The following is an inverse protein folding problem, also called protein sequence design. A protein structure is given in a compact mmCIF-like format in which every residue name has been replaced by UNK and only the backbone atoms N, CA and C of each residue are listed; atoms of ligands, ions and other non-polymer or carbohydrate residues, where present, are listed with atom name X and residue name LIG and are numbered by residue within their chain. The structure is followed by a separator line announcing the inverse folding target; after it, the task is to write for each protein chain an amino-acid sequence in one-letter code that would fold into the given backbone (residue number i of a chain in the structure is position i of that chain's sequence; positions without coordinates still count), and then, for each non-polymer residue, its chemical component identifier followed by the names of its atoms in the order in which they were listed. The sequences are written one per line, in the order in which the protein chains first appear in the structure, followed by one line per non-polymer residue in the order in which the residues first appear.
data_IF_776743402624
#
_entry.id   IF_776743402624
#
_cell.length_a   1.000
_cell.length_b   1.000
_cell.length_c   1.000
_cell.angle_alpha   90.00
_cell.angle_beta   90.00
_cell.angle_gamma   90.00
#
_symmetry.space_group_name_H-M   'P 1'
#
loop_
_entity.id
_entity.type
_entity.pdbx_description
1 polymer ?
#
# COMPACT_ATOMS: atom_id res chain seq x y z
N UNK A 1 -41.33 -10.86 -18.20
CA UNK A 1 -40.80 -11.06 -18.82
C UNK A 1 -40.16 -10.48 -19.53
N UNK A 2 -38.72 -10.19 -18.35
CA UNK A 2 -37.69 -8.48 -19.02
C UNK A 2 -36.91 -9.11 -20.15
N UNK A 3 -36.96 -8.65 -21.07
CA UNK A 3 -35.56 -8.71 -22.49
C UNK A 3 -34.48 -8.16 -21.78
N UNK A 4 -33.91 -9.48 -21.35
CA UNK A 4 -31.84 -8.51 -21.08
C UNK A 4 -31.67 -8.06 -22.65
N UNK A 5 -31.00 -6.80 -22.54
CA UNK A 5 -30.60 -6.03 -23.47
C UNK A 5 -28.54 -6.67 -23.27
N UNK A 6 -28.05 -7.25 -24.10
CA UNK A 6 -26.60 -7.60 -24.43
C UNK A 6 -26.19 -6.93 -25.25
N UNK A 7 -24.99 -6.16 -24.77
CA UNK A 7 -24.53 -4.65 -25.50
C UNK A 7 -22.62 -5.57 -26.21
N UNK A 8 -23.22 -6.03 -27.22
CA UNK A 8 -22.00 -6.69 -27.80
C UNK A 8 -21.40 -5.51 -28.60
N UNK A 9 -20.08 -5.12 -27.82
CA UNK A 9 -18.71 -4.51 -28.16
C UNK A 9 -18.22 -5.24 -29.40
N UNK A 10 -18.41 -4.42 -30.34
CA UNK A 10 -17.21 -5.18 -31.77
C UNK A 10 -15.78 -3.74 -31.73
N UNK A 11 -14.96 -4.28 -30.90
CA UNK A 11 -13.55 -3.36 -31.39
C UNK A 11 -12.86 -3.80 -32.48
N UNK A 12 -12.93 -2.54 -33.45
CA UNK A 12 -12.33 -2.76 -34.85
C UNK A 12 -10.88 -2.45 -34.56
N UNK A 13 -10.32 -3.14 -34.92
CA UNK A 13 -8.14 -3.58 -34.62
C UNK A 13 -8.12 -2.49 -35.98
N UNK A 14 -7.41 -1.39 -35.70
CA UNK A 14 -6.79 -0.82 -36.31
C UNK A 14 -5.09 -0.78 -36.59
N UNK A 15 -4.40 -1.51 -37.23
CA UNK A 15 -2.73 -1.88 -37.08
C UNK A 15 -2.28 -0.37 -37.60
N UNK A 16 -1.47 -0.01 -37.25
CA UNK A 16 -0.30 0.94 -37.85
C UNK A 16 1.21 0.60 -37.76
N UNK A 17 1.53 -0.36 -38.83
CA UNK A 17 2.91 -0.43 -39.33
C UNK A 17 3.72 0.37 -39.66
N UNK A 18 4.40 1.62 -39.03
CA UNK A 18 5.10 2.57 -39.28
C UNK A 18 6.51 2.29 -39.49
N UNK A 19 7.57 1.76 -40.35
CA UNK A 19 8.08 1.94 -40.42
C UNK A 19 8.62 3.15 -41.07
N UNK A 20 9.65 4.18 -41.08
CA UNK A 20 10.44 5.33 -41.45
C UNK A 20 11.67 4.98 -40.68
N UNK A 21 12.90 5.32 -41.79
CA UNK A 21 13.09 5.70 -43.04
C UNK A 21 14.40 5.59 -43.15
N UNK A 22 14.88 5.08 -44.32
CA UNK A 22 16.49 5.35 -44.82
C UNK A 22 17.52 6.41 -43.93
N UNK A 23 18.62 5.56 -43.67
CA UNK A 23 19.87 6.30 -44.27
C UNK A 23 20.23 6.11 -45.51
N UNK A 24 20.21 5.83 -46.38
CA UNK A 24 20.73 5.58 -47.84
C UNK A 24 22.70 6.21 -47.53
N UNK A 25 23.61 5.41 -47.53
CA UNK A 25 24.65 5.61 -48.39
C UNK A 25 24.98 4.08 -49.12
N UNK A 26 25.14 4.66 -50.71
CA UNK A 26 25.57 3.85 -51.58
C UNK A 26 26.69 3.39 -51.52
N UNK A 27 26.38 2.01 -51.78
CA UNK A 27 28.36 1.06 -51.91
C UNK A 27 28.03 0.02 -53.01
N UNK A 28 28.51 -0.05 -54.19
CA UNK A 28 28.58 -1.50 -55.32
C UNK A 28 28.52 -2.63 -54.90
N UNK A 29 28.03 -3.68 -55.87
CA UNK A 29 28.68 -4.61 -56.36
C UNK A 29 28.02 -5.78 -55.05
N UNK A 30 27.43 -6.93 -55.52
CA UNK A 30 27.61 -7.49 -57.32
C UNK A 30 26.70 -8.89 -56.67
N UNK A 31 26.10 -9.84 -57.89
CA UNK A 31 25.48 -10.49 -57.76
C UNK A 31 25.98 -12.11 -57.50
N UNK A 32 25.47 -13.26 -57.05
CA UNK A 32 25.30 -14.30 -57.58
C UNK A 32 26.24 -15.44 -55.96
N UNK A 33 24.87 -16.46 -56.59
CA UNK A 33 25.06 -17.44 -55.61
C UNK A 33 24.44 -18.69 -54.85
N UNK A 34 23.98 -19.58 -55.14
CA UNK A 34 23.51 -21.10 -55.08
C UNK A 34 23.95 -21.49 -53.49
N UNK A 35 23.07 -22.21 -52.78
CA UNK A 35 23.31 -23.38 -52.43
C UNK A 35 24.27 -24.39 -51.06
N UNK A 36 23.29 -24.92 -50.50
CA UNK A 36 23.46 -25.83 -49.24
C UNK A 36 25.13 -26.52 -48.79
N UNK A 37 25.75 -26.13 -47.78
CA UNK A 37 25.86 -26.97 -47.02
C UNK A 37 26.21 -27.16 -45.44
N UNK A 38 25.25 -27.86 -44.51
CA UNK A 38 26.00 -28.74 -43.40
C UNK A 38 27.25 -27.84 -42.52
N UNK A 39 26.61 -28.29 -41.66
CA UNK A 39 27.67 -28.93 -40.50
C UNK A 39 27.67 -27.87 -39.27
N UNK A 40 27.64 -28.45 -37.88
CA UNK A 40 27.61 -27.49 -36.55
C UNK A 40 29.14 -28.22 -35.91
N UNK A 41 29.75 -27.04 -35.20
CA UNK A 41 30.34 -27.25 -34.18
C UNK A 41 30.70 -26.47 -33.09
N UNK A 42 30.65 -26.65 -32.16
CA UNK A 42 30.78 -26.47 -30.40
C UNK A 42 32.72 -25.45 -30.87
N UNK A 43 32.73 -24.25 -29.94
CA UNK A 43 33.74 -23.97 -28.83
C UNK A 43 33.70 -22.66 -28.82
N UNK A 44 34.02 -21.71 -27.74
CA UNK A 44 34.58 -22.40 -26.88
C UNK A 44 34.80 -21.18 -25.82
N UNK A 45 35.03 -21.04 -24.56
CA UNK A 45 34.77 -20.28 -23.42
C UNK A 45 36.11 -18.96 -23.45
N UNK A 46 35.56 -17.70 -23.69
CA UNK A 46 36.59 -16.25 -22.99
C UNK A 46 36.08 -15.97 -21.96
N UNK A 47 36.78 -15.88 -20.53
CA UNK A 47 36.52 -15.36 -18.71
C UNK A 47 37.78 -13.83 -19.16
N UNK A 48 36.85 -12.67 -18.80
CA UNK A 48 37.45 -11.51 -18.46
C UNK A 48 36.47 -10.92 -17.29
N UNK A 49 36.70 -11.47 -16.02
CA UNK A 49 37.50 -10.70 -14.99
C UNK A 49 37.50 -8.86 -14.94
N UNK A 50 36.76 -8.45 -14.37
CA UNK A 50 37.12 -6.91 -13.52
C UNK A 50 36.68 -6.76 -11.69
N UNK A 51 37.78 -6.69 -11.36
CA UNK A 51 37.16 -6.08 -10.09
C UNK A 51 37.00 -4.41 -10.01
N UNK A 52 36.66 -4.52 -9.02
CA UNK A 52 37.20 -4.25 -7.11
C UNK A 52 36.41 -2.88 -7.14
N UNK A 53 35.67 -2.80 -5.93
CA UNK A 53 35.91 -1.55 -4.85
C UNK A 53 35.28 -2.07 -4.02
N UNK A 54 35.98 -2.28 -2.86
CA UNK A 54 35.86 -1.89 -1.09
C UNK A 54 35.45 -1.15 -0.95
N UNK A 55 34.48 -0.72 0.54
CA UNK A 55 34.58 0.30 1.56
C UNK A 55 33.48 -0.36 2.51
N UNK A 56 34.53 -0.86 3.57
CA UNK A 56 33.93 -0.92 4.98
C UNK A 56 34.69 0.64 5.65
N UNK A 57 34.45 1.00 6.64
CA UNK A 57 33.70 0.45 7.52
C UNK A 57 33.06 1.36 8.89
N UNK A 58 32.07 0.92 9.72
CA UNK A 58 31.87 1.35 10.90
C UNK A 58 30.98 1.62 11.44
N UNK A 59 30.91 0.60 13.05
CA UNK A 59 30.07 0.57 14.00
C UNK A 59 29.85 1.39 14.60
N UNK A 60 28.99 2.14 15.70
CA UNK A 60 28.23 3.15 16.56
C UNK A 60 27.51 2.91 16.98
N UNK A 61 27.31 2.97 18.18
CA UNK A 61 26.37 2.70 19.09
C UNK A 61 26.65 4.28 19.64
N UNK A 62 25.03 4.83 20.33
CA UNK A 62 24.95 5.88 20.86
C UNK A 62 23.16 5.45 21.22
N UNK A 63 22.99 5.13 22.50
CA UNK A 63 21.45 5.22 23.13
C UNK A 63 22.19 6.73 23.80
N UNK A 64 21.13 7.90 24.46
CA UNK A 64 20.93 8.85 25.36
C UNK A 64 19.77 8.09 26.47
N UNK A 65 20.43 7.35 27.26
CA UNK A 65 19.74 7.83 28.82
C UNK A 65 18.95 8.79 29.29
N UNK A 66 17.72 8.94 29.56
CA UNK A 66 16.99 9.99 30.35
C UNK A 66 17.50 10.14 31.99
N UNK A 67 18.43 10.81 32.50
CA UNK A 67 18.15 10.83 33.82
C UNK A 67 17.19 11.48 34.12
N UNK A 68 16.33 11.03 35.14
CA UNK A 68 15.31 11.51 35.93
C UNK A 68 16.04 12.26 37.28
N UNK A 69 15.67 13.45 37.69
CA UNK A 69 15.97 13.90 39.00
C UNK A 69 15.19 14.27 39.62
N UNK A 70 14.58 13.47 40.25
CA UNK A 70 13.33 14.17 41.55
C UNK A 70 14.12 14.50 42.56
N UNK A 71 13.94 15.53 43.41
CA UNK A 71 14.32 16.14 44.40
C UNK A 71 13.00 16.52 44.96
N UNK A 72 13.01 16.10 46.42
CA UNK A 72 12.03 16.70 47.59
C UNK A 72 12.89 17.24 48.60
N UNK A 73 12.91 17.95 49.18
CA UNK A 73 11.62 17.72 50.41
C UNK A 73 10.61 18.81 50.45
N UNK A 74 9.66 18.66 51.24
CA UNK A 74 8.46 19.09 52.25
C UNK A 74 9.16 20.57 52.72
N UNK A 75 8.08 21.50 52.83
CA UNK A 75 7.96 22.11 54.23
C UNK A 75 6.56 22.65 53.75
N UNK A 76 5.57 22.73 55.10
CA UNK A 76 3.81 22.96 55.21
C UNK A 76 4.03 24.81 55.98
N UNK A 77 3.56 25.34 55.53
CA UNK A 77 2.88 26.37 56.55
C UNK A 77 1.85 27.37 55.89
N UNK A 78 1.14 27.36 57.00
CA UNK A 78 -0.76 27.91 56.97
C UNK A 78 -0.03 29.40 57.19
N UNK A 79 -0.54 30.48 56.77
CA UNK A 79 -1.02 31.75 56.90
C UNK A 79 -2.16 32.60 56.34
N UNK A 80 -2.93 32.69 56.84
CA UNK A 80 -4.92 33.33 56.36
C UNK A 80 -4.56 34.83 56.09
N UNK A 81 -5.58 35.28 55.09
CA UNK A 81 -5.20 36.63 54.80
C UNK A 81 -6.62 36.46 53.31
N UNK A 82 -7.62 37.04 54.30
CA UNK A 82 -8.76 37.70 53.26
C UNK A 82 -8.19 38.97 53.27
N UNK A 83 -8.54 38.86 51.38
CA UNK A 83 -8.99 40.43 50.64
C UNK A 83 -9.85 40.17 49.59
N UNK A 84 -10.86 41.06 49.65
CA UNK A 84 -11.94 40.92 48.52
C UNK A 84 -11.53 42.49 47.64
N UNK A 85 -11.19 42.33 46.38
CA UNK A 85 -12.18 43.01 45.60
C UNK A 85 -11.71 42.64 43.92
N UNK A 86 -13.13 42.33 43.40
CA UNK A 86 -13.92 43.22 42.53
C UNK A 86 -13.39 43.02 40.72
N UNK A 87 -13.77 42.16 39.99
CA UNK A 87 -14.22 42.32 38.80
C UNK A 87 -13.41 42.83 37.46
N UNK A 88 -13.09 41.72 36.57
CA UNK A 88 -12.72 41.60 35.29
C UNK A 88 -13.12 40.48 34.82
N UNK A 89 -13.97 40.78 33.75
CA UNK A 89 -14.47 40.01 33.03
C UNK A 89 -13.33 39.58 31.72
N UNK A 90 -12.83 38.19 31.58
CA UNK A 90 -12.36 37.97 30.32
C UNK A 90 -12.36 36.50 30.22
N UNK A 91 -13.47 36.18 29.23
CA UNK A 91 -13.51 35.14 28.24
C UNK A 91 -12.61 34.88 27.64
N UNK A 92 -11.35 33.94 27.73
CA UNK A 92 -10.57 33.50 26.88
C UNK A 92 -11.16 31.86 26.65
N UNK A 93 -11.88 32.24 25.58
CA UNK A 93 -12.95 30.90 24.68
C UNK A 93 -11.07 30.80 23.86
N UNK A 94 -11.39 29.99 24.53
CA UNK A 94 -10.07 28.21 23.77
C UNK A 94 -10.75 27.37 23.33
N UNK A 95 -11.30 28.21 22.00
CA UNK A 95 -11.68 27.52 20.70
C UNK A 95 -10.30 26.41 20.42
N UNK A 96 -9.74 25.57 21.73
CA UNK A 96 -9.01 24.48 21.11
C UNK A 96 -9.64 23.40 19.97
N UNK A 97 -8.83 23.73 18.88
CA UNK A 97 -9.49 23.11 17.85
C UNK A 97 -9.44 21.90 17.81
N UNK A 98 -10.53 21.25 17.60
CA UNK A 98 -11.34 19.92 17.43
C UNK A 98 -11.57 19.78 15.92
N UNK A 99 -10.79 19.72 15.44
CA UNK A 99 -11.04 20.06 13.75
C UNK A 99 -10.14 17.97 12.96
N UNK A 100 -9.45 17.75 14.17
CA UNK A 100 -8.14 16.84 13.60
C UNK A 100 -8.92 15.69 13.98
N UNK A 101 -9.98 15.39 14.44
CA UNK A 101 -10.93 13.96 14.87
C UNK A 101 -12.42 13.89 14.29
N UNK A 102 -12.51 14.84 13.67
CA UNK A 102 -14.08 15.13 12.69
C UNK A 102 -13.76 14.38 11.21
N UNK A 103 -12.98 14.23 10.68
CA UNK A 103 -12.50 13.16 9.08
C UNK A 103 -12.78 11.83 9.26
N UNK A 104 -12.29 10.64 10.91
CA UNK A 104 -12.96 9.76 10.74
C UNK A 104 -13.81 9.33 11.50
N UNK A 105 -14.86 10.41 11.83
CA UNK A 105 -16.03 10.20 12.23
C UNK A 105 -17.44 9.73 11.22
N UNK A 106 -16.49 9.98 9.60
CA UNK A 106 -17.67 10.04 8.81
C UNK A 106 -17.04 8.75 8.14
N UNK A 107 -16.19 8.17 8.16
CA UNK A 107 -15.89 6.51 7.62
C UNK A 107 -15.53 5.58 8.54
N UNK A 108 -16.54 4.47 8.72
CA UNK A 108 -16.38 3.44 9.37
C UNK A 108 -15.69 2.57 8.69
N UNK A 109 -14.79 1.79 9.01
CA UNK A 109 -13.64 0.70 8.75
C UNK A 109 -14.19 -0.81 9.95
N UNK A 110 -13.90 -1.91 8.83
CA UNK A 110 -14.46 -3.18 9.83
C UNK A 110 -13.44 -4.26 8.98
N UNK A 111 -13.17 -5.33 9.40
CA UNK A 111 -12.60 -6.56 8.98
C UNK A 111 -13.00 -7.59 9.09
N UNK A 112 -14.02 -8.29 8.62
CA UNK A 112 -14.64 -9.12 8.53
C UNK A 112 -14.29 -10.23 8.62
N UNK A 113 -12.48 -11.19 7.97
CA UNK A 113 -11.91 -11.39 7.53
C UNK A 113 -10.57 -11.00 7.57
N UNK A 114 -9.69 -12.50 7.72
CA UNK A 114 -7.76 -12.10 7.36
C UNK A 114 -7.78 -11.13 6.45
N UNK A 115 -8.96 -11.70 5.21
CA UNK A 115 -8.43 -11.47 4.09
C UNK A 115 -9.80 -10.28 3.16
N UNK A 116 -10.54 -9.83 4.41
CA UNK A 116 -10.94 -8.79 3.92
C UNK A 116 -11.38 -7.37 4.91
N UNK A 117 -11.28 -6.73 4.17
CA UNK A 117 -11.93 -5.39 4.81
C UNK A 117 -12.52 -4.34 4.52
N UNK A 118 -13.81 -3.46 5.02
CA UNK A 118 -14.68 -2.73 4.60
C UNK A 118 -14.82 -1.33 5.06
N UNK A 119 -15.02 -0.46 3.89
CA UNK A 119 -14.62 1.13 4.87
C UNK A 119 -15.98 1.58 4.25
N UNK A 120 -16.67 2.22 4.58
CA UNK A 120 -17.92 2.71 4.59
C UNK A 120 -18.43 3.75 4.95
N UNK A 121 -18.46 4.68 4.24
CA UNK A 121 -18.52 6.56 4.11
C UNK A 121 -18.98 7.40 2.81
N UNK A 122 -18.57 8.29 3.54
CA UNK A 122 -18.90 9.66 1.92
C UNK A 122 -17.35 9.52 2.15
N UNK A 123 -17.12 9.68 0.31
CA UNK A 123 -15.73 10.03 0.13
C UNK A 123 -15.36 11.27 -1.29
N UNK A 124 -15.25 12.15 -0.94
CA UNK A 124 -14.92 13.27 -1.36
C UNK A 124 -13.65 13.06 -2.51
N UNK A 125 -13.54 14.29 -3.78
CA UNK A 125 -12.44 14.53 -4.33
C UNK A 125 -11.27 14.65 -3.39
N UNK A 126 -10.18 13.59 -4.04
CA UNK A 126 -8.84 13.74 -2.97
C UNK A 126 -8.69 12.93 -1.95
N UNK A 127 -9.78 12.34 -1.70
CA UNK A 127 -10.30 10.98 -0.61
C UNK A 127 -9.08 9.59 -1.04
N UNK A 128 -8.87 9.21 -0.04
CA UNK A 128 -8.14 7.59 -0.28
C UNK A 128 -8.98 6.69 0.05
N UNK A 129 -8.73 5.36 -0.18
CA UNK A 129 -8.82 4.11 0.39
C UNK A 129 -7.82 3.21 -0.37
N UNK A 130 -6.62 2.65 0.42
CA UNK A 130 -5.63 1.67 0.27
C UNK A 130 -5.70 0.80 1.75
N UNK A 131 -5.38 0.01 1.02
CA UNK A 131 -5.30 -1.55 1.98
C UNK A 131 -3.45 -1.60 2.04
N UNK A 132 -2.93 -1.98 3.56
CA UNK A 132 -1.78 -2.71 3.81
C UNK A 132 -1.88 -3.68 3.91
N UNK A 133 -1.02 -4.33 3.33
CA UNK A 133 -0.94 -6.13 3.57
C UNK A 133 0.64 -6.86 3.67
N UNK A 134 0.30 -7.98 4.84
CA UNK A 134 1.55 -8.81 5.19
C UNK A 134 0.94 -10.09 4.69
N UNK A 135 2.51 -11.13 4.28
CA UNK A 135 2.41 -12.37 4.15
C UNK A 135 3.76 -12.91 4.31
N UNK A 136 3.81 -14.17 3.39
CA UNK A 136 5.20 -14.44 3.55
C UNK A 136 5.37 -15.41 2.21
N UNK A 137 6.73 -15.18 1.79
CA UNK A 137 7.04 -15.55 0.56
C UNK A 137 8.35 -16.51 0.62
N UNK A 138 8.27 -17.84 0.41
CA UNK A 138 9.49 -18.60 0.62
C UNK A 138 10.12 -18.31 2.42
N UNK A 139 9.06 -18.58 3.45
CA UNK A 139 9.05 -18.07 4.84
C UNK A 139 9.92 -16.85 4.96
N UNK A 140 9.69 -16.16 4.53
CA UNK A 140 10.39 -14.75 4.35
C UNK A 140 8.97 -13.57 4.45
N UNK A 141 9.10 -12.90 5.64
CA UNK A 141 7.84 -11.95 5.58
C UNK A 141 8.41 -10.60 4.84
N UNK A 142 7.01 -10.12 3.89
CA UNK A 142 6.96 -9.44 2.78
C UNK A 142 5.69 -8.37 3.18
N UNK A 143 5.35 -7.58 2.89
CA UNK A 143 4.13 -6.57 2.89
C UNK A 143 4.00 -5.45 1.88
N UNK A 144 3.22 -4.84 1.88
CA UNK A 144 2.93 -3.91 1.06
C UNK A 144 2.36 -2.67 1.34
N UNK A 145 2.82 -1.28 1.32
CA UNK A 145 2.29 -0.30 1.83
C UNK A 145 1.95 0.61 0.91
N UNK A 146 0.34 1.07 1.02
CA UNK A 146 -0.29 1.47 -0.06
C UNK A 146 0.04 1.14 -1.58
N UNK A 147 -0.21 0.44 -1.56
CA UNK A 147 0.08 -0.20 -3.18
C UNK A 147 -1.60 -0.84 -3.75
N UNK A 148 -2.26 -1.10 -2.83
CA UNK A 148 -3.72 -1.16 -3.69
C UNK A 148 -4.71 -0.42 -2.99
N UNK A 149 -5.17 0.07 -4.27
CA UNK A 149 -6.31 1.04 -3.39
C UNK A 149 -6.77 1.91 -4.64
N UNK A 150 -7.42 2.76 -4.15
CA UNK A 150 -7.99 4.37 -5.18
C UNK A 150 -7.84 5.44 -4.26
N UNK A 151 -7.66 6.71 -5.61
CA UNK A 151 -8.15 7.74 -5.35
C UNK A 151 -8.97 8.50 -5.56
N UNK A 152 -10.10 8.72 -4.98
CA UNK A 152 -11.55 9.36 -5.26
C UNK A 152 -11.54 11.04 -6.25
N UNK A 153 -12.05 11.06 -6.84
CA UNK A 153 -11.75 11.93 -8.47
C UNK A 153 -10.90 11.42 -9.60
N UNK A 154 -9.92 10.57 -9.06
CA UNK A 154 -9.04 10.20 -9.95
C UNK A 154 -8.95 8.83 -10.48
N UNK A 155 -9.09 7.96 -9.98
CA UNK A 155 -9.25 6.52 -9.89
C UNK A 155 -10.87 6.20 -10.02
N UNK A 156 -11.46 6.69 -9.19
CA UNK A 156 -13.16 6.46 -9.25
C UNK A 156 -13.39 7.73 -9.08
N UNK A 157 -15.13 7.83 -9.69
CA UNK A 157 -15.83 8.99 -9.39
C UNK A 157 -16.02 9.67 -8.02
N UNK A 158 -15.85 11.05 -7.78
CA UNK A 158 -16.40 11.41 -6.54
C UNK A 158 -17.41 12.39 -6.69
N UNK A 159 -18.01 12.92 -5.83
CA UNK A 159 -17.72 12.22 -4.62
C UNK A 159 -18.70 11.24 -4.35
N UNK A 160 -18.17 10.01 -3.83
CA UNK A 160 -18.83 9.13 -3.90
C UNK A 160 -19.56 8.51 -2.13
N UNK A 161 -20.85 7.98 -1.96
CA UNK A 161 -21.39 7.65 -0.91
C UNK A 161 -21.62 5.80 -1.09
N UNK A 162 -21.13 5.37 0.13
CA UNK A 162 -21.14 3.80 -0.01
C UNK A 162 -19.99 3.15 0.47
N UNK A 163 -19.75 1.72 0.32
CA UNK A 163 -18.88 0.64 0.55
C UNK A 163 -17.91 0.73 -0.39
N UNK A 164 -16.56 0.61 0.24
CA UNK A 164 -15.38 0.49 -0.47
C UNK A 164 -14.74 -0.92 0.25
N UNK A 165 -15.09 -2.11 -0.29
CA UNK A 165 -14.72 -3.13 -0.41
C UNK A 165 -13.36 -3.83 -0.73
N UNK A 166 -12.22 -4.39 0.30
CA UNK A 166 -11.24 -4.82 -0.25
C UNK A 166 -10.99 -6.18 0.36
N UNK A 167 -10.44 -7.02 -0.45
CA UNK A 167 -10.81 -8.70 -0.65
C UNK A 167 -9.42 -8.79 -1.51
N UNK A 168 -8.74 -9.62 -0.56
CA UNK A 168 -7.58 -10.46 -1.38
C UNK A 168 -7.97 -11.61 -2.45
N UNK A 169 -7.66 -11.77 -3.41
CA UNK A 169 -7.87 -12.49 -4.81
C UNK A 169 -6.74 -13.08 -5.23
N UNK A 170 -7.10 -13.14 -7.26
CA UNK A 170 -6.10 -13.85 -7.71
C UNK A 170 -5.30 -12.56 -8.49
N UNK A 171 -6.43 -11.27 -8.57
CA UNK A 171 -5.42 -10.46 -9.35
C UNK A 171 -5.57 -9.27 -8.88
N UNK A 172 -4.68 -7.58 -9.51
CA UNK A 172 -5.38 -6.89 -9.02
C UNK A 172 -6.32 -6.02 -9.81
N UNK A 173 -7.65 -5.50 -9.25
CA UNK A 173 -8.68 -5.58 -10.04
C UNK A 173 -9.54 -4.61 -9.32
N UNK A 174 -10.04 -3.51 -9.90
CA UNK A 174 -11.14 -2.58 -9.40
C UNK A 174 -12.46 -2.38 -10.12
N UNK A 175 -13.30 -3.22 -9.27
CA UNK A 175 -15.22 -2.94 -10.11
C UNK A 175 -15.70 -2.13 -9.31
N UNK A 176 -16.77 -1.35 -9.88
CA UNK A 176 -17.22 0.21 -9.36
C UNK A 176 -19.20 -0.25 -9.50
N UNK A 177 -20.01 0.07 -8.51
CA UNK A 177 -21.04 -0.62 -8.70
C UNK A 177 -21.62 1.27 -7.83
N UNK A 178 -22.75 1.08 -7.91
CA UNK A 178 -23.82 2.34 -7.20
C UNK A 178 -22.91 3.21 -6.16
N UNK A 179 -23.25 1.99 -5.14
CA UNK A 179 -22.90 2.02 -3.60
C UNK A 179 -21.94 1.11 -3.11
N UNK A 180 -21.49 0.89 -4.03
CA UNK A 180 -20.04 -0.44 -3.88
C UNK A 180 -18.83 -0.41 -4.59
N UNK A 181 -17.61 -0.24 -4.35
CA UNK A 181 -16.23 -0.48 -4.82
C UNK A 181 -15.58 -1.60 -4.35
N UNK A 182 -15.38 -2.49 -5.29
CA UNK A 182 -14.46 -3.30 -4.66
C UNK A 182 -13.21 -3.88 -5.21
N UNK A 183 -12.18 -3.40 -4.53
CA UNK A 183 -10.42 -3.59 -4.76
C UNK A 183 -10.57 -4.75 -4.61
N UNK A 184 -9.87 -5.54 -5.71
CA UNK A 184 -9.29 -7.22 -5.62
C UNK A 184 -7.83 -7.10 -5.33
N UNK A 185 -7.24 -6.82 -4.32
CA UNK A 185 -6.06 -7.49 -3.96
C UNK A 185 -5.22 -8.99 -4.42
N UNK A 186 -4.50 -8.61 -4.80
CA UNK A 186 -3.53 -9.82 -4.89
C UNK A 186 -2.79 -10.63 -3.64
N UNK A 187 -2.76 -12.31 -4.11
CA UNK A 187 -2.26 -12.99 -3.16
C UNK A 187 -0.70 -12.61 -3.39
N UNK A 188 0.06 -12.07 -2.28
CA UNK A 188 1.43 -11.93 -2.49
C UNK A 188 2.15 -12.71 -2.07
N UNK A 189 1.76 -13.27 -1.24
CA UNK A 189 2.60 -14.74 -0.57
C UNK A 189 1.70 -15.90 -0.98
N UNK A 190 2.69 -17.04 -0.54
CA UNK A 190 2.09 -18.60 -0.89
C UNK A 190 1.60 -18.81 0.38
N UNK A 191 2.16 -18.42 0.97
CA UNK A 191 1.17 -19.01 2.76
C UNK A 191 -0.17 -18.09 2.41
N UNK A 192 -0.58 -17.24 1.54
CA UNK A 192 -1.61 -16.34 1.99
C UNK A 192 -1.34 -15.08 2.25
N UNK A 193 -2.07 -13.61 2.07
CA UNK A 193 -1.96 -12.43 2.39
C UNK A 193 -2.78 -12.07 3.61
N UNK A 194 -2.44 -11.31 4.43
CA UNK A 194 -3.54 -10.53 5.30
C UNK A 194 -3.69 -9.03 5.12
N UNK A 195 -4.90 -8.55 5.20
CA UNK A 195 -5.07 -6.99 5.54
C UNK A 195 -5.03 -6.71 6.36
N UNK A 196 -3.56 -5.60 7.18
CA UNK A 196 -2.79 -5.33 7.98
C UNK A 196 -3.63 -3.86 8.70
N UNK A 197 -4.22 -3.28 7.42
CA UNK A 197 -4.85 -2.13 8.20
C UNK A 197 -5.14 -1.58 6.78
N UNK A 198 -5.92 -0.50 7.13
CA UNK A 198 -6.67 0.57 5.88
C UNK A 198 -5.95 2.05 6.15
N UNK A 199 -5.99 2.72 5.09
CA UNK A 199 -5.70 4.27 4.81
C UNK A 199 -6.62 4.91 4.06
N UNK A 200 -7.09 5.93 5.09
CA UNK A 200 -8.05 6.28 4.16
C UNK A 200 -8.49 7.70 4.16
N UNK A 201 -7.39 8.29 5.59
CA UNK A 201 -7.03 9.45 5.55
C UNK A 201 -5.68 10.28 4.60
N UNK A 202 -5.92 11.27 4.07
CA UNK A 202 -4.73 12.08 2.96
C UNK A 202 -3.78 11.99 3.46
N UNK A 203 -3.74 12.32 5.17
CA UNK A 203 -2.24 13.12 5.78
C UNK A 203 -2.13 11.52 6.07
N UNK A 204 -2.52 10.71 6.65
CA UNK A 204 -1.91 9.47 6.70
C UNK A 204 -1.09 8.54 5.04
N UNK A 205 -2.17 8.95 4.39
CA UNK A 205 -1.69 8.45 2.96
C UNK A 205 0.16 9.36 2.72
N UNK A 206 -0.08 10.31 2.90
CA UNK A 206 1.42 11.08 2.46
C UNK A 206 2.68 10.82 3.75
N UNK A 207 2.02 10.12 4.58
CA UNK A 207 2.82 9.61 6.17
C UNK A 207 3.28 8.41 5.51
N UNK A 208 2.79 7.24 4.45
CA UNK A 208 2.80 6.08 4.56
C UNK A 208 2.43 5.38 5.91
N UNK A 209 1.13 5.76 6.10
CA UNK A 209 0.50 5.46 7.48
C UNK A 209 -0.21 4.73 7.42
N UNK A 210 -0.92 3.61 8.14
CA UNK A 210 -1.88 3.22 8.02
C UNK A 210 -3.36 3.90 9.45
N UNK A 211 -4.84 4.46 9.03
CA UNK A 211 -5.35 5.33 9.42
C UNK A 211 -6.24 4.08 10.56
N UNK A 212 -6.48 2.97 10.09
CA UNK A 212 -7.54 1.96 10.65
C UNK A 212 -6.59 0.26 10.73
N UNK A 213 -6.02 0.33 11.79
CA UNK A 213 -5.03 -1.40 12.06
C UNK A 213 -6.13 -2.41 11.66
N UNK A 214 -6.33 -3.46 11.27
CA UNK A 214 -6.73 -4.51 11.36
C UNK A 214 -6.29 -5.33 13.01
N UNK A 215 -7.43 -5.49 14.24
CA UNK A 215 -7.36 -5.43 15.34
C UNK A 215 -6.83 -6.93 15.73
N UNK A 216 -7.00 -7.94 14.27
CA UNK A 216 -6.93 -9.31 14.09
C UNK A 216 -5.81 -9.87 13.32
N UNK A 217 -4.77 -8.17 13.08
CA UNK A 217 -3.68 -8.92 11.91
C UNK A 217 -2.69 -9.69 12.33
N UNK A 218 -1.76 -9.71 13.85
CA UNK A 218 -0.94 -10.65 14.23
C UNK A 218 -1.75 -12.06 14.41
N UNK A 219 -2.92 -12.02 14.58
CA UNK A 219 -3.37 -13.64 14.86
C UNK A 219 -3.66 -14.17 13.13
N UNK A 220 -3.80 -13.50 12.25
CA UNK A 220 -3.92 -13.62 11.15
C UNK A 220 -2.37 -14.44 10.41
N UNK A 221 -1.75 -13.39 10.71
CA UNK A 221 -0.27 -13.38 10.35
C UNK A 221 0.43 -14.88 11.04
N UNK A 222 0.35 -15.30 12.17
CA UNK A 222 0.31 -16.43 13.25
C UNK A 222 -0.31 -17.53 12.50
N UNK A 223 -1.67 -17.19 11.75
CA UNK A 223 -2.59 -18.38 10.91
C UNK A 223 -1.75 -18.84 9.97
N UNK A 224 -1.68 -17.66 8.95
CA UNK A 224 -0.99 -18.41 7.86
C UNK A 224 0.62 -18.63 7.65
N UNK A 225 1.59 -18.27 8.99
CA UNK A 225 2.65 -18.92 8.98
C UNK A 225 2.54 -20.39 9.42
N UNK A 226 1.43 -20.66 9.95
CA UNK A 226 2.00 -21.72 10.91
C UNK A 226 1.13 -23.05 9.84
N UNK A 227 -0.06 -22.38 9.13
CA UNK A 227 0.35 -23.52 7.89
C UNK A 227 0.94 -24.32 7.02
N UNK A 228 2.15 -23.92 6.89
CA UNK A 228 3.14 -24.06 6.55
C UNK A 228 3.83 -25.80 7.35
N UNK A 229 3.35 -25.94 8.67
CA UNK A 229 3.68 -26.74 9.49
C UNK A 229 2.94 -27.82 9.63
N UNK A 230 1.43 -27.55 9.37
CA UNK A 230 0.82 -29.21 9.21
C UNK A 230 0.59 -29.56 8.30
N UNK A 231 1.03 -29.19 7.03
CA UNK A 231 1.26 -30.27 6.11
C UNK A 231 2.97 -31.32 5.87
N UNK A 232 2.97 -31.33 6.76
CA UNK A 232 3.91 -32.58 7.17
C UNK A 232 3.61 -34.04 6.59
N UNK A 233 3.78 -35.17 4.82
CA UNK A 233 3.04 -36.64 5.17
C UNK A 233 3.89 -37.52 5.87
N UNK A 234 2.49 -37.64 6.81
CA UNK A 234 3.11 -38.88 7.21
C UNK A 234 3.21 -39.67 6.48
N UNK A 235 4.76 -40.33 6.66
CA UNK A 235 5.32 -41.27 5.84
C UNK A 235 4.98 -42.77 6.60
#
# INVERSE_FOLDING_TARGET
MDRRKFLVSTGVGVGLTGCLNANSNAGSGTENGTTDDTNPSTSGTSSSTDDGNETGPTENESKPEKKTSEKGPSEKHADEGENKTATGEEKTDEEEDMTEKAEDARRTATFPSCSRAEVTGTFDAGDVAFANTGFFTDGLFGNTLLEDGVEFGDDVAAPFSGTVVFEVGNERNVTQRPNEIRIEIPNYGDDGTVITSLTTDRSDFMAVSGTHPNPRARECLEEIRSAENDESPTS
#
